data_IF_503843738682
#
_entry.id   IF_503843738682
#
_cell.length_a   1.000
_cell.length_b   1.000
_cell.length_c   1.000
_cell.angle_alpha   90.00
_cell.angle_beta   90.00
_cell.angle_gamma   90.00
#
_symmetry.space_group_name_H-M   'P 1'
#
loop_
_entity.id
_entity.type
_entity.pdbx_description
1 polymer ?
#
# COMPACT_ATOMS: atom_id res chain seq x y z
N UNK A 1 16.20 3.51 -16.60
CA UNK A 1 15.39 2.18 -16.68
C UNK A 1 15.05 1.65 -17.98
N UNK A 2 14.87 0.73 -18.14
CA UNK A 2 14.80 -0.11 -19.56
C UNK A 2 13.16 0.04 -19.83
N UNK A 3 12.76 0.44 -20.97
CA UNK A 3 11.18 0.24 -21.42
C UNK A 3 11.18 -1.31 -21.94
N UNK A 4 10.53 -2.10 -22.03
CA UNK A 4 10.63 -3.44 -22.89
C UNK A 4 9.67 -2.78 -24.63
N UNK A 5 9.92 -3.28 -25.57
CA UNK A 5 9.97 -3.24 -26.97
C UNK A 5 8.42 -3.13 -26.60
N UNK A 6 7.76 -2.30 -27.48
CA UNK A 6 6.15 -2.63 -27.97
C UNK A 6 5.67 -3.94 -28.82
N UNK A 7 4.30 -4.63 -27.93
CA UNK A 7 4.16 -5.42 -28.46
C UNK A 7 4.67 -7.32 -27.59
N UNK A 8 5.41 -6.85 -26.53
CA UNK A 8 5.73 -8.27 -26.03
C UNK A 8 4.65 -8.48 -24.99
N UNK A 9 5.00 -10.16 -25.41
CA UNK A 9 3.46 -10.60 -24.72
C UNK A 9 3.71 -10.98 -22.94
N UNK A 10 5.24 -11.04 -22.68
CA UNK A 10 4.87 -10.49 -21.30
C UNK A 10 4.17 -9.61 -20.41
N UNK A 11 4.73 -8.72 -21.42
CA UNK A 11 3.85 -7.42 -20.42
C UNK A 11 2.38 -7.15 -20.93
N UNK A 12 2.24 -7.70 -22.39
CA UNK A 12 0.39 -7.66 -22.27
C UNK A 12 -0.03 -8.32 -21.09
N UNK A 13 0.25 -9.72 -20.94
CA UNK A 13 -0.50 -10.61 -20.23
C UNK A 13 -0.44 -10.31 -18.24
N UNK A 14 0.72 -9.27 -18.23
CA UNK A 14 0.92 -8.86 -16.83
C UNK A 14 -0.16 -7.29 -16.91
N UNK A 15 -0.59 -6.64 -17.62
CA UNK A 15 -1.28 -5.62 -17.63
C UNK A 15 -2.27 -5.18 -16.96
N UNK A 16 -3.17 -6.10 -16.87
CA UNK A 16 -4.28 -6.00 -15.78
C UNK A 16 -3.97 -6.29 -14.54
N UNK A 17 -3.25 -6.91 -14.20
CA UNK A 17 -2.47 -6.84 -12.57
C UNK A 17 -1.68 -6.02 -12.26
N UNK A 18 -0.74 -5.49 -13.39
CA UNK A 18 -0.69 -4.32 -12.88
C UNK A 18 -1.45 -2.83 -12.89
N UNK A 19 -2.04 -2.43 -13.47
CA UNK A 19 -3.65 -1.62 -13.45
C UNK A 19 -4.24 -2.08 -12.72
N UNK A 20 -4.68 -2.99 -12.12
CA UNK A 20 -4.80 -3.14 -10.82
C UNK A 20 -4.44 -2.75 -9.39
N UNK A 21 -2.91 -2.47 -9.40
CA UNK A 21 -2.24 -2.51 -7.94
C UNK A 21 -1.83 -0.94 -8.36
N UNK A 22 -1.63 -0.29 -9.45
CA UNK A 22 -1.62 1.09 -9.77
C UNK A 22 -2.87 1.88 -9.30
N UNK A 23 -4.54 1.03 -9.43
CA UNK A 23 -5.17 1.59 -9.03
C UNK A 23 -5.21 1.52 -7.45
N UNK A 24 -5.34 0.58 -7.32
CA UNK A 24 -5.37 0.62 -5.64
C UNK A 24 -3.83 1.54 -5.18
N UNK A 25 -2.53 1.69 -5.29
CA UNK A 25 -1.78 2.17 -5.03
C UNK A 25 -2.65 4.15 -5.15
N UNK A 26 -3.06 4.47 -5.96
CA UNK A 26 -4.04 5.46 -6.63
C UNK A 26 -4.94 6.14 -5.38
N UNK A 27 -6.02 5.29 -4.34
CA UNK A 27 -6.54 5.28 -3.87
C UNK A 27 -5.89 5.31 -2.22
N UNK A 28 -4.83 4.51 -2.04
CA UNK A 28 -3.61 4.77 -1.16
C UNK A 28 -3.49 6.00 -0.83
N UNK A 29 -3.08 6.55 -1.81
CA UNK A 29 -2.73 7.89 -1.64
C UNK A 29 -3.37 8.73 -1.54
N UNK A 30 -4.44 8.66 -1.76
CA UNK A 30 -5.37 9.71 -2.03
C UNK A 30 -6.42 9.73 -1.03
N UNK A 31 -6.19 8.19 0.00
CA UNK A 31 -6.16 8.24 1.18
C UNK A 31 -5.51 9.11 2.32
N UNK A 32 -4.34 8.66 2.04
CA UNK A 32 -3.01 9.55 2.63
C UNK A 32 -3.16 10.71 2.96
N UNK A 33 -3.22 11.56 1.68
CA UNK A 33 -4.20 12.91 1.84
C UNK A 33 -5.12 13.50 2.98
N UNK A 34 -5.92 12.27 3.57
CA UNK A 34 -7.18 12.96 4.39
C UNK A 34 -6.70 12.19 5.98
N UNK A 35 -5.78 12.39 6.63
CA UNK A 35 -5.47 11.51 7.49
C UNK A 35 -6.41 11.65 8.41
N UNK A 36 -7.24 12.60 8.74
CA UNK A 36 -8.45 13.11 9.52
C UNK A 36 -9.63 12.16 9.22
N UNK A 37 -9.95 11.46 8.04
CA UNK A 37 -10.98 10.39 7.61
C UNK A 37 -10.41 9.39 7.47
N UNK A 38 -8.81 9.29 7.51
CA UNK A 38 -8.30 7.58 7.11
C UNK A 38 -6.90 7.85 8.35
N UNK A 39 -7.44 7.32 9.38
CA UNK A 39 -6.45 7.98 11.08
C UNK A 39 -5.13 6.79 10.92
N UNK A 40 -5.29 5.64 10.46
CA UNK A 40 -4.95 4.02 10.30
C UNK A 40 -4.25 4.20 9.09
N UNK A 41 -2.76 3.19 9.24
CA UNK A 41 -2.56 2.66 7.96
C UNK A 41 -1.44 1.17 8.48
N UNK A 42 -2.09 0.25 7.88
CA UNK A 42 -1.22 -1.06 8.00
C UNK A 42 -0.29 -1.41 7.00
N UNK A 43 0.83 -1.89 7.49
CA UNK A 43 1.36 -2.99 6.88
C UNK A 43 1.23 -4.24 6.88
N UNK A 44 2.13 -4.83 6.03
CA UNK A 44 2.22 -6.81 6.08
C UNK A 44 1.86 -7.09 7.57
N UNK A 45 2.22 -6.50 8.64
CA UNK A 45 2.06 -7.15 9.95
C UNK A 45 2.39 -5.98 11.13
N UNK A 46 2.20 -4.55 10.76
CA UNK A 46 2.33 -3.77 12.03
C UNK A 46 1.42 -2.52 11.30
N UNK A 47 0.27 -2.20 12.21
CA UNK A 47 -0.74 -1.21 12.32
C UNK A 47 0.45 0.54 12.71
N UNK A 48 -0.07 1.45 12.27
CA UNK A 48 0.59 2.71 12.30
C UNK A 48 -0.74 3.62 12.38
N UNK A 49 -0.31 4.81 13.32
CA UNK A 49 -1.21 5.93 12.53
C UNK A 49 -0.65 6.65 11.38
N UNK A 50 -1.77 7.33 10.20
CA UNK A 50 -1.27 7.67 8.67
C UNK A 50 -0.31 8.48 8.77
N UNK A 51 -0.04 9.34 9.94
CA UNK A 51 0.87 10.40 10.31
C UNK A 51 2.35 9.89 10.46
N UNK A 52 2.48 8.46 10.60
CA UNK A 52 3.48 8.23 11.17
C UNK A 52 4.92 8.06 9.96
N UNK A 53 6.15 8.73 10.66
CA UNK A 53 7.09 8.60 9.46
C UNK A 53 7.54 7.41 8.82
N UNK A 54 7.03 6.01 9.04
CA UNK A 54 7.20 4.66 8.70
C UNK A 54 6.15 4.38 7.10
N UNK A 55 5.41 5.17 7.93
CA UNK A 55 4.35 5.01 6.54
C UNK A 55 4.91 5.83 5.18
N UNK A 56 5.17 4.95 4.12
CA UNK A 56 4.80 5.38 2.92
C UNK A 56 3.91 4.93 1.43
N UNK A 57 3.36 5.64 1.55
CA UNK A 57 2.33 5.35 -0.16
C UNK A 57 3.16 5.59 -1.11
N UNK A 58 2.95 4.80 -1.93
CA UNK A 58 3.36 4.91 -3.70
C UNK A 58 3.18 6.48 -4.00
N UNK A 59 3.88 7.04 -4.88
CA UNK A 59 4.08 8.09 -5.63
C UNK A 59 3.67 7.85 -7.25
N UNK A 60 2.15 7.84 -6.96
CA UNK A 60 1.24 7.24 -8.35
C UNK A 60 0.79 8.46 -9.13
N UNK A 61 0.92 9.62 -8.78
CA UNK A 61 0.12 10.66 -9.25
C UNK A 61 0.08 10.69 -10.81
N UNK A 62 0.84 10.69 -11.49
CA UNK A 62 1.00 10.42 -12.51
C UNK A 62 1.30 9.28 -14.02
N UNK A 63 1.38 9.03 -15.13
CA UNK A 63 1.55 8.51 -15.92
C UNK A 63 3.07 8.36 -16.29
N UNK A 64 3.42 9.55 -16.39
CA UNK A 64 4.74 10.43 -16.88
C UNK A 64 5.76 10.47 -15.64
N UNK A 65 5.36 10.42 -13.93
CA UNK A 65 6.22 9.84 -13.62
C UNK A 65 7.60 9.56 -13.66
N UNK A 66 8.92 9.68 -13.08
CA UNK A 66 10.25 9.08 -13.34
C UNK A 66 10.43 7.49 -12.95
N UNK A 67 9.17 7.61 -11.51
CA UNK A 67 8.49 6.28 -11.26
C UNK A 67 7.90 5.09 -11.88
N UNK A 68 6.68 5.47 -12.95
CA UNK A 68 6.14 4.58 -13.39
C UNK A 68 6.83 4.80 -14.63
N UNK A 69 7.55 5.09 -15.16
CA UNK A 69 8.43 4.61 -16.53
C UNK A 69 9.50 3.62 -16.06
N UNK A 70 8.60 2.48 -16.64
CA UNK A 70 9.68 1.08 -16.67
C UNK A 70 8.97 0.30 -15.96
N UNK A 71 8.04 0.55 -15.42
CA UNK A 71 6.90 0.15 -14.24
C UNK A 71 6.68 -1.56 -14.40
N UNK A 72 5.95 -1.27 -15.67
CA UNK A 72 5.71 -2.25 -16.27
C UNK A 72 6.45 -3.85 -16.94
N UNK A 73 7.10 -3.08 -17.42
CA UNK A 73 8.27 -3.74 -17.40
C UNK A 73 9.21 -4.98 -16.51
N UNK A 74 9.49 -3.93 -15.04
CA UNK A 74 10.02 -4.77 -14.11
C UNK A 74 8.98 -5.39 -13.47
N UNK A 75 7.52 -5.17 -13.42
CA UNK A 75 6.47 -5.87 -12.96
C UNK A 75 6.22 -7.07 -13.70
N UNK A 76 6.62 -7.16 -14.68
CA UNK A 76 5.85 -8.23 -15.82
C UNK A 76 7.07 -9.05 -16.05
N UNK A 77 8.76 -8.74 -15.67
CA UNK A 77 9.68 -9.59 -15.89
C UNK A 77 10.41 -9.82 -14.92
N UNK A 78 10.21 -9.04 -13.59
CA UNK A 78 11.18 -9.48 -12.71
C UNK A 78 10.13 -9.81 -11.40
N UNK A 79 8.81 -9.32 -11.61
CA UNK A 79 7.50 -9.47 -10.52
C UNK A 79 7.87 -8.04 -9.34
N UNK A 80 8.43 -7.42 -9.76
CA UNK A 80 8.99 -6.27 -9.09
C UNK A 80 8.10 -5.07 -8.32
N UNK A 81 7.81 -4.97 -7.20
CA UNK A 81 6.14 -4.34 -6.47
C UNK A 81 6.93 -3.03 -6.07
N UNK A 82 8.85 -2.92 -6.19
CA UNK A 82 9.49 -2.13 -5.24
C UNK A 82 9.74 -0.41 -5.04
N UNK A 83 9.37 -0.41 -6.95
CA UNK A 83 9.70 1.10 -7.21
C UNK A 83 8.75 2.47 -6.89
N UNK A 84 8.92 2.21 -5.91
CA UNK A 84 8.17 3.62 -5.31
C UNK A 84 6.42 3.87 -5.63
N UNK A 85 6.01 3.27 -6.68
CA UNK A 85 4.78 3.30 -7.11
C UNK A 85 3.89 2.57 -6.29
N UNK A 86 4.13 1.45 -6.09
CA UNK A 86 3.05 0.66 -5.52
C UNK A 86 3.22 1.10 -4.10
N UNK A 87 2.24 1.39 -3.82
CA UNK A 87 1.79 1.42 -2.02
C UNK A 87 1.60 -0.45 -1.42
N UNK A 88 2.53 -0.12 -0.60
CA UNK A 88 2.45 -1.96 0.67
C UNK A 88 2.25 -1.40 2.25
N UNK A 89 1.39 -0.17 2.48
CA UNK A 89 0.42 0.15 3.35
C UNK A 89 -0.42 0.14 3.02
N UNK A 90 -1.85 0.00 3.53
CA UNK A 90 -3.38 0.21 3.44
C UNK A 90 -3.84 1.20 3.93
N UNK A 91 -4.14 2.53 3.81
CA UNK A 91 -4.44 2.97 4.37
C UNK A 91 -6.23 3.09 5.10
N UNK A 92 -6.35 3.20 6.10
CA UNK A 92 -8.03 2.88 7.01
C UNK A 92 -8.35 3.55 7.41
N UNK A 93 -9.71 4.04 7.66
CA UNK A 93 -10.95 4.33 8.96
C UNK A 93 -10.72 3.85 9.82
N UNK A 94 -11.11 4.20 11.02
CA UNK A 94 -11.53 3.56 11.96
C UNK A 94 -11.72 2.01 12.77
N UNK A 95 -13.23 1.75 11.61
CA UNK A 95 -13.99 0.97 11.57
C UNK A 95 -12.81 -0.65 10.50
N UNK A 96 -12.68 0.19 9.18
CA UNK A 96 -11.50 -0.81 9.05
C UNK A 96 -10.28 -1.42 9.90
N UNK A 97 -10.03 -0.51 10.26
CA UNK A 97 -8.49 -0.95 11.15
C UNK A 97 -9.26 -1.59 12.38
N UNK A 98 -9.88 -1.35 13.15
CA UNK A 98 -10.90 -2.32 13.62
C UNK A 98 -10.85 -4.06 13.42
N UNK A 99 -11.74 -3.94 12.49
CA UNK A 99 -11.69 -5.49 11.80
C UNK A 99 -9.87 -6.06 11.37
N UNK A 100 -9.26 -5.12 10.79
CA UNK A 100 -7.79 -5.61 10.16
C UNK A 100 -7.21 -6.42 11.99
N UNK A 101 -7.68 -5.24 13.01
CA UNK A 101 -6.83 -5.73 14.44
C UNK A 101 -7.62 -6.96 14.87
N UNK A 102 -9.06 -6.97 14.66
CA UNK A 102 -9.80 -8.46 14.86
C UNK A 102 -9.44 -9.74 14.28
N UNK A 103 -9.38 -9.42 13.08
CA UNK A 103 -9.23 -10.30 11.88
C UNK A 103 -7.32 -11.27 12.53
N UNK A 104 -6.49 -9.84 12.40
CA UNK A 104 -4.86 -10.37 12.73
C UNK A 104 -4.17 -10.70 14.18
N UNK A 105 -4.74 -9.90 14.85
CA UNK A 105 -4.21 -9.66 16.13
C UNK A 105 -5.27 -10.96 17.30
N UNK A 106 -6.88 -10.01 17.17
CA UNK A 106 -7.65 -11.08 17.91
C UNK A 106 -7.53 -11.04 19.34
N UNK A 107 -8.56 -11.67 20.12
CA UNK A 107 -8.63 -11.12 21.79
C UNK A 107 -6.98 -11.46 22.36
N UNK A 108 -6.58 -12.51 21.97
CA UNK A 108 -5.08 -13.06 22.48
C UNK A 108 -3.91 -11.96 21.78
N UNK A 109 -3.79 -10.92 20.88
CA UNK A 109 -2.77 -10.50 20.41
C UNK A 109 -2.09 -11.80 19.54
N UNK A 110 -2.18 -11.55 18.61
CA UNK A 110 -1.21 -12.68 17.66
C UNK A 110 -0.11 -12.14 17.09
N UNK A 111 0.65 -13.29 17.76
CA UNK A 111 2.52 -13.34 17.68
C UNK A 111 2.32 -12.90 16.66
N UNK A 112 2.25 -12.46 15.56
CA UNK A 112 2.78 -11.71 14.32
C UNK A 112 2.26 -10.80 14.05
N UNK A 113 1.06 -9.47 14.84
CA UNK A 113 1.27 -8.40 14.32
C UNK A 113 1.26 -7.22 15.28
N UNK A 114 1.83 -6.40 14.94
CA UNK A 114 2.32 -5.74 16.37
C UNK A 114 1.55 -4.24 15.77
N UNK A 115 1.68 -3.40 17.00
CA UNK A 115 1.24 -2.19 17.05
C UNK A 115 2.38 -1.53 16.67
N UNK A 116 2.96 -0.11 15.65
CA UNK A 116 4.22 0.28 15.69
C UNK A 116 4.87 0.65 16.73
N UNK A 117 6.42 0.77 17.10
CA UNK A 117 6.79 1.24 18.62
C UNK A 117 7.28 2.48 18.40
N UNK A 118 7.29 3.77 17.27
CA UNK A 118 7.51 4.75 16.76
C UNK A 118 6.50 5.57 16.57
N UNK A 119 4.75 5.64 16.52
CA UNK A 119 3.92 6.42 16.65
C UNK A 119 2.62 5.80 17.65
N UNK A 120 2.55 4.42 18.23
CA UNK A 120 2.18 3.64 19.34
C UNK A 120 0.68 3.82 18.84
N UNK A 121 -0.02 3.63 17.68
CA UNK A 121 -1.15 4.29 17.92
C UNK A 121 -2.34 3.37 19.20
N UNK A 122 -3.12 4.30 19.59
CA UNK A 122 -4.28 3.74 19.74
C UNK A 122 -5.07 2.98 19.40
N UNK A 123 -5.52 1.62 20.16
CA UNK A 123 -6.03 0.92 19.32
C UNK A 123 -8.02 1.35 19.14
N UNK A 124 -7.74 1.26 17.71
CA UNK A 124 -9.25 0.93 17.19
C UNK A 124 -10.02 0.25 17.82
N UNK A 125 -10.69 0.47 19.03
CA UNK A 125 -11.94 0.40 19.37
C UNK A 125 -13.19 0.94 19.05
N UNK A 126 -14.45 -0.20 18.70
CA UNK A 126 -15.53 0.88 18.78
C UNK A 126 -16.03 1.28 19.91
N UNK A 127 -16.58 2.62 19.53
CA UNK A 127 -16.98 3.09 20.88
C UNK A 127 -18.80 1.89 21.29
#
# INVERSE_FOLDING_TARGET
MSVCEAGCGICAEARGRFDALRAESLVQRRRFEQIGRYPYAAGRHTLHRTGCRAVSVGDVESDAGPWLHGALTRFAHDGSTSSGWTTHMRVMTRCEAEAWVTERIGPRGGLRYRLCGICTPELPVAD
#
